data_IF_734694251449
#
_entry.id   IF_734694251449
#
_cell.length_a   1.000
_cell.length_b   1.000
_cell.length_c   1.000
_cell.angle_alpha   90.00
_cell.angle_beta   90.00
_cell.angle_gamma   90.00
#
_symmetry.space_group_name_H-M   'P 1'
#
loop_
_entity.id
_entity.type
_entity.pdbx_description
1 polymer ?
#
# COMPACT_ATOMS: atom_id res chain seq x y z
N UNK A 1 33.53 14.51 1.24
CA UNK A 1 32.57 14.50 2.20
C UNK A 1 31.25 14.21 1.96
N UNK A 2 30.63 13.21 1.84
CA UNK A 2 28.93 13.31 1.25
C UNK A 2 27.99 13.50 2.85
N UNK A 3 27.74 14.63 2.81
CA UNK A 3 26.25 15.08 3.79
C UNK A 3 25.36 14.02 3.42
N UNK A 4 25.13 13.25 3.86
CA UNK A 4 23.47 12.45 3.54
C UNK A 4 22.50 13.65 4.59
N UNK A 5 21.69 14.47 3.18
CA UNK A 5 20.96 15.62 3.66
C UNK A 5 19.89 14.33 4.79
N UNK A 6 18.99 14.69 5.64
CA UNK A 6 17.74 13.98 6.23
C UNK A 6 16.60 14.65 4.79
N UNK A 7 15.84 13.63 4.51
CA UNK A 7 14.99 13.88 3.65
C UNK A 7 13.92 14.39 4.41
N UNK A 8 13.48 15.57 4.46
CA UNK A 8 12.29 16.41 5.52
C UNK A 8 11.32 15.77 5.08
N UNK A 9 10.66 14.35 5.62
CA UNK A 9 9.49 14.18 5.12
C UNK A 9 8.00 15.16 5.29
N UNK A 10 7.40 14.92 4.86
CA UNK A 10 6.15 16.01 4.39
C UNK A 10 4.97 15.63 5.08
N UNK A 11 4.53 16.44 6.02
CA UNK A 11 2.80 16.16 6.78
C UNK A 11 1.84 16.41 5.85
N UNK A 12 1.92 17.26 5.16
CA UNK A 12 0.94 17.32 4.26
C UNK A 12 0.81 17.08 3.10
N UNK A 13 -0.40 16.56 3.10
CA UNK A 13 -1.10 15.26 2.35
C UNK A 13 -2.19 15.75 0.87
N UNK A 14 -2.09 17.18 1.30
CA UNK A 14 -3.17 17.48 0.06
C UNK A 14 -2.65 17.40 -1.54
N UNK A 15 -1.66 17.68 -1.62
CA UNK A 15 -1.34 17.00 -3.33
C UNK A 15 -1.39 15.61 -2.91
N UNK A 16 -0.98 14.74 -2.66
CA UNK A 16 -0.75 13.15 -2.60
C UNK A 16 -2.86 12.68 -2.51
N UNK A 17 -3.33 13.64 -1.92
CA UNK A 17 -4.78 13.26 -1.81
C UNK A 17 -5.46 13.39 -3.15
N UNK A 18 -4.68 14.59 -3.83
CA UNK A 18 -5.56 15.11 -5.09
C UNK A 18 -5.03 14.23 -6.54
N UNK A 19 -3.53 13.79 -6.49
CA UNK A 19 -3.36 12.61 -6.81
C UNK A 19 -3.61 11.91 -6.95
N UNK A 20 -4.48 10.96 -5.72
CA UNK A 20 -4.83 9.60 -5.67
C UNK A 20 -6.23 9.81 -5.89
N UNK A 21 -7.00 10.52 -5.96
CA UNK A 21 -8.49 11.08 -6.54
C UNK A 21 -8.00 10.74 -7.83
N UNK A 22 -7.26 11.85 -8.22
CA UNK A 22 -6.84 11.44 -10.00
C UNK A 22 -6.69 10.44 -10.72
N UNK A 23 -5.55 9.61 -9.86
CA UNK A 23 -5.63 8.28 -10.30
C UNK A 23 -6.94 7.10 -10.27
N UNK A 24 -7.35 7.38 -9.10
CA UNK A 24 -8.70 6.73 -9.14
C UNK A 24 -9.99 7.03 -10.13
N UNK A 25 -9.97 8.41 -10.77
CA UNK A 25 -10.77 8.65 -11.52
C UNK A 25 -10.59 7.92 -13.28
N UNK A 26 -9.36 8.13 -13.70
CA UNK A 26 -8.00 7.60 -13.99
C UNK A 26 -8.72 5.64 -14.62
N UNK A 27 -8.58 5.33 -13.81
CA UNK A 27 -8.64 3.68 -13.28
C UNK A 27 -9.99 3.18 -13.66
N UNK A 28 -10.96 4.33 -13.15
CA UNK A 28 -12.80 3.80 -13.27
C UNK A 28 -12.68 4.64 -14.71
N UNK A 29 -12.20 5.15 -15.43
CA UNK A 29 -12.32 5.65 -16.45
C UNK A 29 -13.05 4.94 -17.41
N UNK A 30 -14.08 5.19 -18.47
CA UNK A 30 -14.69 4.34 -19.25
C UNK A 30 -14.23 4.94 -20.68
N UNK A 31 -13.61 5.67 -20.52
CA UNK A 31 -12.91 6.39 -21.73
C UNK A 31 -11.62 5.72 -22.23
N UNK A 32 -11.11 6.32 -23.08
CA UNK A 32 -9.30 5.84 -23.19
C UNK A 32 -8.75 6.92 -22.93
N UNK A 33 -7.31 6.59 -21.40
CA UNK A 33 -7.12 7.35 -20.80
C UNK A 33 -5.47 7.29 -21.89
N UNK A 34 -4.93 8.24 -21.85
CA UNK A 34 -3.67 8.31 -22.87
C UNK A 34 -2.43 7.80 -21.80
N UNK A 35 -1.73 7.32 -22.68
CA UNK A 35 -0.72 6.84 -21.68
C UNK A 35 0.43 7.36 -21.28
N UNK A 36 0.43 8.83 -21.70
CA UNK A 36 1.73 9.53 -21.31
C UNK A 36 0.85 10.36 -19.68
N UNK A 37 -0.67 10.66 -20.19
CA UNK A 37 -1.14 11.49 -18.87
C UNK A 37 -0.79 10.44 -17.68
N UNK A 38 -1.11 9.16 -17.89
CA UNK A 38 -1.46 8.10 -17.34
C UNK A 38 -0.47 8.30 -16.49
N UNK A 39 0.75 8.08 -17.12
CA UNK A 39 2.65 7.62 -16.59
C UNK A 39 2.48 8.81 -15.74
N UNK A 40 2.33 10.18 -16.33
CA UNK A 40 2.64 11.66 -15.38
C UNK A 40 2.05 11.44 -14.31
N UNK A 41 1.01 11.32 -13.92
CA UNK A 41 0.01 11.12 -12.80
C UNK A 41 0.91 9.66 -12.00
N UNK A 42 0.78 9.03 -12.48
CA UNK A 42 1.64 7.79 -11.41
C UNK A 42 3.16 8.15 -10.94
N UNK A 43 4.20 8.71 -12.05
CA UNK A 43 5.24 8.93 -11.63
C UNK A 43 4.97 9.99 -10.60
N UNK A 44 4.14 11.25 -10.23
CA UNK A 44 4.47 12.00 -9.49
C UNK A 44 3.34 11.93 -8.31
N UNK A 45 2.14 10.98 -8.30
CA UNK A 45 2.33 10.44 -7.16
C UNK A 45 3.22 9.33 -6.37
N UNK A 46 3.57 8.42 -7.29
CA UNK A 46 4.98 7.83 -6.57
C UNK A 46 6.06 8.39 -6.23
N UNK A 47 6.47 10.13 -6.50
CA UNK A 47 6.80 11.09 -5.98
C UNK A 47 6.74 11.43 -4.34
N UNK A 48 5.43 11.88 -4.54
CA UNK A 48 4.71 12.60 -3.52
C UNK A 48 4.67 11.09 -2.22
N UNK A 49 4.54 10.37 -2.70
CA UNK A 49 4.19 8.96 -1.65
C UNK A 49 6.10 8.33 -1.06
N UNK A 50 7.06 8.97 -1.85
CA UNK A 50 7.95 8.37 -1.26
C UNK A 50 8.22 9.40 0.08
N UNK A 51 8.15 10.43 0.01
CA UNK A 51 8.18 11.74 0.66
C UNK A 51 7.53 12.16 1.87
N UNK A 52 6.62 11.52 1.78
CA UNK A 52 5.14 11.38 3.24
C UNK A 52 5.87 10.27 4.26
N UNK A 53 5.43 11.00 5.61
CA UNK A 53 5.78 10.20 6.75
C UNK A 53 4.73 9.02 6.80
N UNK A 54 5.38 7.73 7.01
CA UNK A 54 4.43 6.72 7.04
C UNK A 54 3.80 7.13 8.65
N UNK A 55 2.94 6.78 8.42
CA UNK A 55 1.72 7.42 9.55
C UNK A 55 0.02 6.99 9.70
N UNK A 56 -0.55 6.93 10.71
CA UNK A 56 -2.21 7.53 10.25
C UNK A 56 -3.02 8.13 9.03
N UNK A 57 -2.41 9.29 9.14
CA UNK A 57 -3.02 10.09 8.10
C UNK A 57 -2.89 9.16 6.54
N UNK A 58 -1.34 8.93 6.62
CA UNK A 58 -1.34 7.93 4.98
C UNK A 58 -1.95 6.65 5.08
N UNK A 59 -2.09 6.18 6.02
CA UNK A 59 -3.04 5.12 6.15
C UNK A 59 -4.60 5.20 5.72
N UNK A 60 -5.24 6.26 6.17
CA UNK A 60 -6.70 6.55 5.90
C UNK A 60 -6.61 6.99 4.52
N UNK A 61 -5.47 7.93 4.02
CA UNK A 61 -5.69 7.56 2.38
C UNK A 61 -5.26 7.17 1.79
N UNK A 62 -5.04 6.21 2.11
CA UNK A 62 -4.44 4.59 1.25
C UNK A 62 -5.87 3.67 1.07
N UNK A 63 -6.45 3.73 2.07
CA UNK A 63 -7.47 2.85 2.73
C UNK A 63 -8.97 3.57 2.04
N UNK A 64 -8.79 4.64 1.29
CA UNK A 64 -9.93 5.56 0.93
C UNK A 64 -9.26 5.05 -1.30
N UNK A 65 -7.97 5.29 -1.04
CA UNK A 65 -8.36 5.00 -2.58
C UNK A 65 -7.61 3.69 -2.71
N UNK A 66 -7.95 2.89 -3.46
CA UNK A 66 -7.54 1.43 -3.66
C UNK A 66 -5.91 1.78 -4.41
N UNK A 67 -6.25 2.36 -5.96
CA UNK A 67 -5.22 2.32 -7.08
C UNK A 67 -3.78 3.06 -6.74
N UNK A 68 -3.94 4.01 -5.78
CA UNK A 68 -3.06 5.02 -5.06
C UNK A 68 -2.34 3.77 -4.06
N UNK A 69 -3.24 2.91 -3.36
CA UNK A 69 -2.35 1.91 -2.25
C UNK A 69 -1.87 0.66 -2.97
N UNK A 70 -2.46 0.14 -4.28
CA UNK A 70 -1.74 -0.70 -4.71
C UNK A 70 -0.46 -0.01 -5.42
N UNK A 71 0.02 1.03 -5.80
CA UNK A 71 0.96 1.33 -6.35
C UNK A 71 1.72 1.69 -5.21
N UNK A 72 1.63 2.01 -3.85
CA UNK A 72 2.28 2.54 -2.61
C UNK A 72 2.80 0.94 -2.62
N UNK A 73 2.01 -0.16 -2.53
CA UNK A 73 2.51 -1.14 -1.98
C UNK A 73 3.23 -1.90 -3.28
N UNK A 74 3.36 -1.61 -4.47
CA UNK A 74 4.14 -1.88 -5.74
C UNK A 74 5.47 -1.39 -5.40
N UNK A 75 5.58 0.00 -5.07
CA UNK A 75 7.15 0.99 -5.16
C UNK A 75 7.65 0.35 -3.45
N UNK A 76 6.94 0.02 -2.84
CA UNK A 76 7.49 -0.44 -1.31
C UNK A 76 7.53 -1.60 -1.21
N UNK A 77 7.58 -2.76 -2.16
CA UNK A 77 7.50 -4.06 -2.11
C UNK A 77 8.55 -4.85 -1.58
N UNK A 78 9.53 -4.03 -1.33
CA UNK A 78 10.98 -4.54 -0.58
C UNK A 78 10.93 -4.25 0.54
N UNK A 79 10.50 -3.79 1.06
CA UNK A 79 9.87 -3.23 2.57
C UNK A 79 8.53 -4.02 3.11
N UNK A 80 7.70 -3.62 2.42
CA UNK A 80 6.19 -3.92 3.01
C UNK A 80 5.69 -5.64 2.87
N UNK A 81 6.90 -6.47 2.05
CA UNK A 81 5.69 -7.69 1.44
C UNK A 81 4.23 -7.31 1.20
N UNK A 82 3.54 -8.65 0.28
CA UNK A 82 2.78 -8.03 -0.58
C UNK A 82 1.26 -7.98 0.65
N UNK A 83 1.25 -6.89 1.46
CA UNK A 83 -0.09 -6.87 2.51
C UNK A 83 0.28 -5.41 3.49
N UNK A 84 -0.21 -4.43 2.81
CA UNK A 84 -0.92 -3.86 3.80
C UNK A 84 -2.42 -4.36 4.03
N UNK A 85 -3.05 -5.13 2.61
CA UNK A 85 -4.53 -5.83 2.74
C UNK A 85 -4.06 -7.16 3.89
N UNK A 86 -4.63 -7.17 5.28
CA UNK A 86 -5.21 -7.95 6.07
C UNK A 86 -3.43 -9.04 6.51
N UNK A 87 -2.95 -8.57 7.05
CA UNK A 87 -1.81 -9.06 7.95
C UNK A 87 -2.65 -10.04 9.16
N UNK A 88 -3.53 -9.42 9.60
CA UNK A 88 -4.16 -9.63 11.06
C UNK A 88 -5.58 -10.91 10.27
N UNK A 89 -5.43 -10.83 9.33
CA UNK A 89 -6.82 -12.16 8.50
C UNK A 89 -5.88 -13.66 8.28
N UNK A 90 -4.34 -13.11 7.37
CA UNK A 90 -3.42 -14.05 7.19
C UNK A 90 -2.81 -14.33 8.06
N UNK A 91 -2.81 -13.88 9.25
CA UNK A 91 -2.28 -14.35 10.77
C UNK A 91 -3.42 -14.94 11.54
N UNK A 92 -4.24 -14.63 11.63
CA UNK A 92 -5.65 -15.30 12.28
C UNK A 92 -5.53 -16.41 11.79
N UNK A 93 -5.87 -16.81 10.20
CA UNK A 93 -6.12 -17.92 9.10
C UNK A 93 -4.80 -18.76 9.36
N UNK A 94 -3.63 -18.71 9.79
CA UNK A 94 -2.27 -19.43 9.79
C UNK A 94 -2.40 -19.65 11.68
N UNK A 95 -3.11 -18.76 12.81
CA UNK A 95 -3.15 -19.42 14.07
C UNK A 95 -4.50 -20.71 14.05
N UNK A 96 -5.08 -20.52 13.03
CA UNK A 96 -6.61 -21.35 13.43
C UNK A 96 -5.97 -22.80 12.42
N UNK A 97 -5.44 -22.68 11.21
CA UNK A 97 -5.15 -23.42 10.39
C UNK A 97 -3.97 -24.72 11.61
N UNK A 98 -2.61 -23.84 12.50
CA UNK A 98 -2.00 -24.55 13.44
C UNK A 98 -2.57 -25.17 14.14
N UNK A 99 -3.86 -24.35 14.75
CA UNK A 99 -4.98 -25.01 16.05
C UNK A 99 -5.50 -26.33 15.41
N UNK A 100 -5.50 -26.58 14.35
CA UNK A 100 -6.54 -27.85 13.48
C UNK A 100 -5.42 -28.82 13.14
N UNK A 101 -4.10 -28.61 12.98
CA UNK A 101 -3.26 -29.44 12.34
C UNK A 101 -2.56 -30.01 14.05
N UNK A 102 -2.79 -29.06 15.40
CA UNK A 102 -2.04 -29.73 16.84
C UNK A 102 -3.10 -30.44 16.82
N UNK A 103 -4.48 -30.51 16.66
CA UNK A 103 -5.59 -31.27 17.59
C UNK A 103 -6.40 -32.75 16.73
N UNK A 104 -5.78 -32.61 15.05
CA UNK A 104 -5.96 -33.28 14.51
C UNK A 104 -4.23 -34.92 14.92
N UNK A 105 -3.54 -33.97 15.25
CA UNK A 105 -2.15 -34.87 15.39
C UNK A 105 -2.34 -35.59 16.56
N UNK A 106 -2.97 -34.68 17.51
CA UNK A 106 -3.19 -35.49 19.24
C UNK A 106 -4.36 -36.48 19.09
N UNK A 107 -5.23 -36.48 18.44
CA UNK A 107 -6.48 -37.45 18.13
C UNK A 107 -6.19 -38.64 17.76
N UNK A 108 -4.74 -38.42 16.75
CA UNK A 108 -4.47 -39.71 16.23
C UNK A 108 -3.24 -40.87 17.02
N UNK A 109 -3.01 -40.17 18.55
CA UNK A 109 -2.33 -40.89 19.23
C UNK A 109 -2.80 -41.58 20.09
N UNK A 110 -4.33 -41.82 20.12
CA UNK A 110 -5.39 -42.52 21.34
C UNK A 110 -6.02 -43.68 20.57
#
# INVERSE_FOLDING_TARGET
MNAIKPHSHKTDLTVTHVLAELLERLERSAEPVGAEQYRSVVLHLVNELGEVESGKALGALLDTHPAAAELYENVNYEYAGLCRSALDVSLAAERQAKEAIDKAMNRSTT
#
